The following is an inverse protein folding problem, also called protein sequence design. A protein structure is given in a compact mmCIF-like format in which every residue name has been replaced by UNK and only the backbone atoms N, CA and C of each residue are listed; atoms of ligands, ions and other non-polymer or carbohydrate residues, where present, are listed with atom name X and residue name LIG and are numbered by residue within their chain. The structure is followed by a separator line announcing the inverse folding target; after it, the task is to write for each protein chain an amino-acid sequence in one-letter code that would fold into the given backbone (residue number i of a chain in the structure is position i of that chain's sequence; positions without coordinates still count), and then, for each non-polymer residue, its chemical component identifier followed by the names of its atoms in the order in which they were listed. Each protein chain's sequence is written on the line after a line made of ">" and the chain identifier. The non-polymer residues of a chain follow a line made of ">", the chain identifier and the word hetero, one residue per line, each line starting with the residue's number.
data_IF_806165153214
#
_entry.id   IF_806165153214
#
_cell.length_a   1.000
_cell.length_b   1.000
_cell.length_c   1.000
_cell.angle_alpha   90.00
_cell.angle_beta   90.00
_cell.angle_gamma   90.00
#
_symmetry.space_group_name_H-M   'P 1'
#
loop_
_entity.id
_entity.type
_entity.pdbx_description
1 polymer ?
#
# COMPACT_ATOMS: atom_id res chain seq x y z
N UNK A 1 -1.75 0.43 -14.99
CA UNK A 1 -2.45 1.95 -13.90
C UNK A 1 -3.73 1.20 -12.96
N UNK A 2 -3.56 1.20 -11.74
CA UNK A 2 -4.74 0.77 -10.85
C UNK A 2 -4.63 2.00 -9.79
N UNK A 3 -6.47 2.08 -9.45
CA UNK A 3 -6.61 3.39 -8.73
C UNK A 3 -7.97 3.06 -7.73
N UNK A 4 -7.69 3.05 -6.54
CA UNK A 4 -8.92 3.21 -5.61
C UNK A 4 -9.16 3.99 -5.14
N UNK A 5 -10.11 4.32 -3.87
CA UNK A 5 -10.86 4.84 -2.74
C UNK A 5 -10.34 3.92 -1.58
N UNK A 6 -9.19 4.75 -1.29
CA UNK A 6 -8.59 4.21 0.52
C UNK A 6 -9.48 4.92 1.84
N UNK A 7 -10.51 5.61 1.93
CA UNK A 7 -11.06 6.03 2.64
C UNK A 7 -11.57 7.85 2.15
N UNK A 8 -12.13 8.58 3.20
CA UNK A 8 -12.79 9.63 2.75
C UNK A 8 -12.10 10.88 2.21
N UNK A 9 -12.26 11.26 1.21
CA UNK A 9 -11.55 11.71 0.59
C UNK A 9 -10.02 11.65 0.12
N UNK A 10 -9.60 9.97 -0.08
CA UNK A 10 -8.28 9.59 -0.15
C UNK A 10 -7.92 8.79 -1.68
N UNK A 11 -7.18 9.17 -2.76
CA UNK A 11 -7.62 8.56 -4.10
C UNK A 11 -6.22 7.87 -3.73
N UNK A 12 -5.91 5.87 -4.26
CA UNK A 12 -4.78 5.63 -4.11
C UNK A 12 -4.21 4.93 -5.31
N UNK A 13 -2.93 5.74 -6.16
CA UNK A 13 -2.86 5.23 -7.47
C UNK A 13 -1.40 4.11 -6.98
N UNK A 14 -1.20 3.17 -7.89
CA UNK A 14 0.00 2.51 -8.60
C UNK A 14 -0.42 2.46 -9.81
N UNK A 15 1.13 2.76 -10.46
CA UNK A 15 1.35 2.92 -11.89
C UNK A 15 2.55 2.02 -12.36
N UNK A 16 2.91 0.49 -11.54
CA UNK A 16 3.89 -0.25 -11.92
C UNK A 16 5.48 0.07 -11.43
N UNK A 17 5.16 0.81 -10.43
CA UNK A 17 6.43 1.36 -9.15
C UNK A 17 6.30 0.80 -7.90
N UNK A 18 7.77 1.06 -7.58
CA UNK A 18 8.00 0.57 -6.06
C UNK A 18 7.22 1.30 -4.80
N UNK A 19 6.17 1.51 -5.03
CA UNK A 19 5.47 3.61 -4.50
C UNK A 19 4.14 2.98 -4.79
N UNK A 20 2.97 3.12 -3.73
CA UNK A 20 1.59 4.05 -3.88
C UNK A 20 1.52 5.10 -3.88
N UNK A 21 1.48 6.26 -4.95
CA UNK A 21 0.46 7.54 -4.78
C UNK A 21 -0.15 7.92 -3.96
N UNK A 22 -0.60 8.29 -2.85
CA UNK A 22 -1.98 8.86 -2.28
C UNK A 22 -2.22 10.13 -2.64
N UNK A 23 -3.82 10.65 -2.87
CA UNK A 23 -3.90 12.19 -3.38
C UNK A 23 -4.87 12.28 -2.07
N UNK A 24 -4.69 13.28 -1.28
CA UNK A 24 -5.67 13.64 -0.43
C UNK A 24 -6.75 15.25 -0.81
N UNK A 25 -7.45 14.67 -1.47
CA UNK A 25 -8.52 15.60 -2.27
C UNK A 25 -8.89 16.85 -1.28
N UNK A 26 -9.07 16.72 -0.26
CA UNK A 26 -9.91 17.90 0.42
C UNK A 26 -8.77 18.70 1.35
N UNK A 27 -7.81 18.31 1.37
CA UNK A 27 -6.41 18.77 2.00
C UNK A 27 -5.75 19.25 0.63
N UNK A 28 -5.79 18.81 -0.48
CA UNK A 28 -5.40 19.31 -1.53
C UNK A 28 -3.25 18.08 -1.45
N UNK A 29 -3.34 17.65 -0.48
CA UNK A 29 -2.02 16.78 -0.21
C UNK A 29 -1.52 15.71 -1.06
N UNK A 30 -0.33 15.20 -1.38
CA UNK A 30 0.05 13.80 -2.25
C UNK A 30 1.21 13.73 -0.97
N UNK A 31 1.29 12.00 -0.87
CA UNK A 31 2.28 11.97 -0.58
C UNK A 31 2.36 10.00 -1.30
N UNK A 32 3.60 9.86 -0.94
CA UNK A 32 3.93 7.85 -1.43
C UNK A 32 3.65 6.97 -0.28
N UNK A 33 3.52 5.68 -0.33
CA UNK A 33 3.99 4.96 0.40
C UNK A 33 4.81 3.68 -0.69
N UNK A 34 5.90 3.36 0.08
CA UNK A 34 6.87 2.81 -0.54
C UNK A 34 7.21 1.43 -0.38
N UNK A 35 8.25 0.84 -1.37
CA UNK A 35 8.89 -0.28 -1.19
C UNK A 35 10.02 -0.41 -0.43
N UNK A 36 10.40 0.48 0.25
CA UNK A 36 11.76 0.50 1.28
C UNK A 36 11.41 0.83 2.39
N UNK A 37 10.06 1.00 2.80
CA UNK A 37 9.88 0.84 4.40
C UNK A 37 10.70 0.03 5.06
N UNK A 38 11.25 -0.12 6.72
CA UNK A 38 12.14 -0.21 7.38
C UNK A 38 11.20 -1.87 7.79
N UNK A 39 9.52 -1.75 7.52
CA UNK A 39 9.42 -3.32 7.71
C UNK A 39 9.34 -4.28 6.71
N UNK A 40 10.02 -3.50 5.57
CA UNK A 40 10.09 -4.68 4.82
C UNK A 40 11.71 -5.24 4.63
N UNK A 41 12.34 -5.02 5.21
CA UNK A 41 13.87 -5.57 5.70
C UNK A 41 14.82 -4.99 4.29
N UNK A 42 14.58 -4.26 3.29
CA UNK A 42 15.37 -3.73 2.19
C UNK A 42 15.00 -5.01 0.82
N UNK A 43 13.77 -6.24 1.46
CA UNK A 43 13.78 -7.35 0.74
C UNK A 43 12.92 -6.97 -0.68
N UNK A 44 12.22 -6.10 -0.98
CA UNK A 44 11.34 -5.45 -2.09
C UNK A 44 11.76 -4.12 -2.67
N UNK A 45 12.78 -3.87 -2.27
CA UNK A 45 12.98 -2.37 -3.12
C UNK A 45 13.53 -2.07 -4.38
N UNK A 46 13.38 -3.32 -4.88
CA UNK A 46 13.33 -3.33 -6.73
C UNK A 46 12.06 -4.09 -7.06
N UNK A 47 11.32 -4.28 -6.20
CA UNK A 47 10.32 -5.32 -6.71
C UNK A 47 9.67 -3.75 -7.22
N UNK A 48 7.97 -4.14 -7.67
CA UNK A 48 6.75 -3.05 -8.23
C UNK A 48 5.58 -3.64 -7.77
N UNK A 49 4.69 -2.95 -7.78
CA UNK A 49 3.60 -2.80 -7.13
C UNK A 49 2.51 -3.01 -8.34
N UNK A 50 1.96 -4.40 -8.65
CA UNK A 50 1.00 -4.67 -9.30
C UNK A 50 -0.50 -4.80 -9.43
N UNK A 51 -0.38 -4.80 -8.19
CA UNK A 51 -2.20 -4.82 -7.42
C UNK A 51 -2.03 -3.74 -6.12
N UNK A 52 -3.42 -3.12 -6.10
CA UNK A 52 -3.77 -2.22 -4.65
C UNK A 52 -5.16 -2.60 -4.14
N UNK A 53 -5.75 -2.91 -3.23
CA UNK A 53 -6.99 -3.05 -2.49
C UNK A 53 -6.79 -2.69 -0.70
N UNK A 54 -7.89 -2.05 -0.38
CA UNK A 54 -8.32 -0.75 0.35
C UNK A 54 -9.43 -2.12 1.53
N UNK A 55 -9.20 -2.03 2.53
CA UNK A 55 -10.07 -2.81 3.34
C UNK A 55 -10.73 -1.42 4.52
N UNK A 56 -11.89 -1.26 4.02
CA UNK A 56 -12.36 -0.14 5.46
C UNK A 56 -12.21 -0.22 6.53
N UNK A 57 -12.71 -1.57 7.09
CA UNK A 57 -13.09 -2.03 8.33
C UNK A 57 -11.90 -1.73 9.18
N UNK A 58 -11.05 -2.58 8.04
CA UNK A 58 -9.49 -3.03 8.93
C UNK A 58 -8.34 -1.77 8.93
N UNK A 59 -9.42 -0.69 8.25
CA UNK A 59 -8.26 0.52 8.03
C UNK A 59 -6.55 -0.04 6.87
N UNK A 60 -6.87 -1.06 5.95
CA UNK A 60 -5.59 -1.65 5.76
C UNK A 60 -5.48 -1.55 3.94
N UNK A 61 -4.37 -0.87 3.76
CA UNK A 61 -4.30 -0.89 2.21
C UNK A 61 -3.19 -1.98 2.22
N UNK A 62 -3.52 -2.89 1.48
CA UNK A 62 -2.59 -3.84 0.47
C UNK A 62 -2.62 -3.46 -0.48
N UNK A 63 -0.99 -4.10 -1.12
CA UNK A 63 -0.73 -4.19 -2.73
C UNK A 63 0.20 -5.69 -2.72
N UNK A 64 -0.15 -5.81 -3.79
CA UNK A 64 0.41 -7.14 -4.44
C UNK A 64 1.44 -6.58 -5.32
N UNK A 65 2.98 -7.29 -5.09
CA UNK A 65 3.81 -7.30 -5.62
C UNK A 65 4.19 -8.22 -7.08
N UNK A 66 4.97 -7.79 -8.38
CA UNK A 66 5.20 -8.68 -9.23
C UNK A 66 6.11 -10.17 -8.47
N UNK A 67 7.26 -9.99 -7.71
CA UNK A 67 7.55 -11.12 -6.70
C UNK A 67 6.96 -11.85 -5.88
N UNK A 68 5.72 -11.81 -6.12
CA UNK A 68 4.99 -12.72 -5.27
C UNK A 68 4.88 -12.05 -3.85
N UNK A 69 4.83 -11.05 -3.64
CA UNK A 69 4.67 -10.66 -1.98
C UNK A 69 3.33 -9.90 -2.13
N UNK A 70 2.93 -9.91 -0.86
CA UNK A 70 1.59 -9.31 -0.55
C UNK A 70 2.66 -8.00 0.84
N UNK A 71 2.08 -6.66 0.83
CA UNK A 71 2.98 -5.31 1.63
C UNK A 71 1.71 -5.02 2.31
N UNK A 72 1.56 -4.54 3.42
CA UNK A 72 0.50 -3.48 4.04
C UNK A 72 0.59 -2.72 4.29
N UNK A 73 -0.22 -1.52 4.81
CA UNK A 73 0.11 -0.40 5.61
C UNK A 73 -1.15 -0.07 6.46
N UNK A 74 -1.71 -0.16 7.33
CA UNK A 74 -2.22 0.56 8.28
C UNK A 74 -2.62 1.57 8.83
N UNK A 75 -3.77 1.93 8.72
CA UNK A 75 -3.99 3.38 8.91
C UNK A 75 -3.70 3.55 10.72
N UNK A 76 -2.88 4.53 11.03
CA UNK A 76 -3.05 4.86 12.42
C UNK A 76 -4.08 5.91 12.98
N UNK A 77 -4.97 6.35 11.92
CA UNK A 77 -5.96 7.24 12.08
C UNK A 77 -6.75 6.51 12.89
N UNK A 78 -7.93 6.70 13.80
CA UNK A 78 -8.87 6.46 14.70
C UNK A 78 -10.39 6.91 14.02
N UNK A 79 -10.44 7.95 13.23
CA UNK A 79 -11.28 8.99 12.58
C UNK A 79 -11.60 8.43 11.64
N UNK A 80 -12.77 9.01 10.97
CA UNK A 80 -13.30 8.71 9.96
C UNK A 80 -12.18 9.25 8.93
N UNK A 81 -11.60 10.49 9.45
CA UNK A 81 -10.74 11.27 8.33
C UNK A 81 -9.34 10.52 7.78
N UNK A 82 -8.86 10.24 6.50
CA UNK A 82 -7.61 9.91 6.00
C UNK A 82 -6.90 10.50 6.39
N UNK A 83 -5.56 9.87 6.30
CA UNK A 83 -4.39 10.84 6.65
C UNK A 83 -3.65 11.63 5.59
N UNK A 84 -3.19 13.03 5.98
CA UNK A 84 -2.57 14.04 4.80
C UNK A 84 -1.24 13.56 4.81
N UNK A 85 -0.71 12.49 5.30
CA UNK A 85 0.67 11.96 5.19
C UNK A 85 0.93 10.56 5.19
N UNK A 86 2.45 10.53 5.24
CA UNK A 86 3.09 9.01 5.03
C UNK A 86 2.66 8.69 6.46
N UNK A 87 3.08 9.28 7.32
CA UNK A 87 3.67 8.76 8.65
C UNK A 87 2.20 8.32 9.45
N UNK A 88 0.73 8.62 9.08
CA UNK A 88 -0.05 8.43 9.40
C UNK A 88 -0.74 6.90 9.14
N UNK A 89 0.24 6.37 8.42
CA UNK A 89 0.36 4.73 7.52
C UNK A 89 2.07 3.78 8.72
N UNK A 90 0.96 2.72 8.66
CA UNK A 90 2.30 1.75 9.54
C UNK A 90 2.32 0.73 8.57
N UNK A 91 4.02 0.36 8.04
CA UNK A 91 4.38 -1.04 7.18
C UNK A 91 3.69 -2.09 8.20
N UNK A 92 3.62 -3.20 8.04
CA UNK A 92 3.19 -4.61 8.20
C UNK A 92 4.46 -5.33 7.53
N UNK A 93 5.20 -6.21 8.50
CA UNK A 93 5.91 -7.33 7.92
C UNK A 93 5.52 -7.54 6.29
N UNK A 94 6.04 -8.29 5.11
CA UNK A 94 5.98 -8.31 4.01
C UNK A 94 5.34 -10.24 3.96
N UNK A 95 4.38 -10.65 3.36
CA UNK A 95 4.38 -11.90 3.16
C UNK A 95 4.44 -12.44 1.95
N UNK A 96 5.23 -13.67 1.81
CA UNK A 96 5.29 -13.97 0.33
C UNK A 96 3.94 -14.76 0.35
N UNK A 97 3.08 -14.69 -0.66
CA UNK A 97 2.10 -15.16 -1.20
C UNK A 97 3.03 -16.89 -1.55
N UNK A 98 2.42 -17.52 -0.96
CA UNK A 98 2.97 -19.08 -1.57
C UNK A 98 1.80 -19.08 -3.10
N UNK A 99 2.09 -19.85 -4.05
CA UNK A 99 1.23 -20.27 -5.49
C UNK A 99 1.36 -21.80 -5.02
N UNK A 100 -0.09 -22.45 -5.18
CA UNK A 100 0.13 -23.82 -5.27
C UNK A 100 0.52 -24.71 -6.14
N UNK A 101 1.44 -23.80 -7.54
CA UNK A 101 1.70 -24.52 -8.76
C UNK A 101 2.63 -25.78 -7.95
N UNK A 102 2.58 -26.90 -8.28
CA UNK A 102 3.61 -27.64 -8.12
C UNK A 102 4.70 -27.10 -9.24
N UNK A 103 5.78 -27.29 -8.77
CA UNK A 103 6.99 -27.22 -9.98
C UNK A 103 6.73 -28.03 -10.23
N UNK A 104 6.97 -28.31 -11.96
CA UNK A 104 6.89 -29.14 -12.54
C UNK A 104 8.71 -28.96 -13.24
#
# INVERSE_FOLDING_TARGET
>A
LVTLWAGTSLLVTASGENMVRLLHLEEDETYLLTLSEDAFDNKLIRDKIVSISYNQKKRILAAGTKDGYVVMWKCKSMSAKSPSSAEGWEAKPPFRAKTNAKDE
#
